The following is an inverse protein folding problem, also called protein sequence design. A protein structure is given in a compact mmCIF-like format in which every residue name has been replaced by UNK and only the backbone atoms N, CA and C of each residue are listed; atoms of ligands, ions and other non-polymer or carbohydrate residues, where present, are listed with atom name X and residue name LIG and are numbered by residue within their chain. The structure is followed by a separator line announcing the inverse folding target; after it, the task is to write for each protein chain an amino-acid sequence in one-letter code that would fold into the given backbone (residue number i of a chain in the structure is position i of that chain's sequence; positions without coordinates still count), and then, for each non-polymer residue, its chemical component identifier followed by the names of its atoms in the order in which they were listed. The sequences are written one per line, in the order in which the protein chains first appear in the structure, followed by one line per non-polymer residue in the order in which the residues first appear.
data_IF_139035743057
#
_entry.id   IF_139035743057
#
_cell.length_a   1.000
_cell.length_b   1.000
_cell.length_c   1.000
_cell.angle_alpha   90.00
_cell.angle_beta   90.00
_cell.angle_gamma   90.00
#
_symmetry.space_group_name_H-M   'P 1'
#
loop_
_entity.id
_entity.type
_entity.pdbx_description
1 polymer ?
#
# COMPACT_ATOMS: atom_id res chain seq x y z
N UNK A 1 6.10 23.27 -3.12
CA UNK A 1 6.42 22.41 -2.07
C UNK A 1 5.46 21.03 -2.81
N UNK A 2 5.94 19.93 -3.10
CA UNK A 2 5.12 18.71 -3.72
C UNK A 2 4.25 18.11 -3.06
N UNK A 3 2.82 17.68 -3.20
CA UNK A 3 2.00 17.37 -2.15
C UNK A 3 2.46 15.83 -2.39
N UNK A 4 2.41 15.01 -0.90
CA UNK A 4 2.57 13.45 -0.88
C UNK A 4 1.05 13.28 -0.02
N UNK A 5 0.63 12.30 -0.94
CA UNK A 5 -0.05 11.78 -0.19
C UNK A 5 0.24 10.10 0.34
N UNK A 6 -0.36 9.70 1.58
CA UNK A 6 -0.41 8.24 1.67
C UNK A 6 -1.79 7.83 1.78
N UNK A 7 -2.32 6.53 1.21
CA UNK A 7 -3.20 6.81 1.34
C UNK A 7 -3.67 4.74 1.63
N UNK A 8 -4.08 4.63 2.65
CA UNK A 8 -4.80 3.24 3.24
C UNK A 8 -5.83 2.98 3.24
N UNK A 9 -6.75 1.98 2.31
CA UNK A 9 -7.41 1.39 2.37
C UNK A 9 -7.50 0.09 3.84
N UNK A 10 -8.58 0.55 4.70
CA UNK A 10 -8.68 -0.22 5.55
C UNK A 10 -9.98 -0.81 6.14
N UNK A 11 -10.27 -2.17 6.26
CA UNK A 11 -11.58 -3.03 7.18
C UNK A 11 -11.28 -3.60 8.34
N UNK A 12 -11.54 -3.36 9.22
CA UNK A 12 -11.04 -4.40 10.33
C UNK A 12 -9.73 -4.43 10.70
N UNK A 13 -8.68 -3.18 10.87
CA UNK A 13 -7.55 -2.98 11.31
C UNK A 13 -7.28 -2.38 12.32
N UNK A 14 -8.73 -2.65 13.14
CA UNK A 14 -7.74 -1.31 14.76
C UNK A 14 -6.51 -1.97 15.36
N UNK A 15 -6.05 -3.14 15.40
CA UNK A 15 -5.04 -3.66 15.46
C UNK A 15 -3.67 -3.28 15.61
N UNK A 16 -3.20 -2.71 13.94
CA UNK A 16 -2.36 -2.19 13.80
C UNK A 16 -2.99 -0.90 12.90
N UNK A 17 -3.34 -0.18 13.01
CA UNK A 17 -3.58 1.03 11.96
C UNK A 17 -3.01 2.22 12.48
N UNK A 18 -3.37 2.33 13.72
CA UNK A 18 -2.42 3.51 14.59
C UNK A 18 -0.58 3.45 14.09
N UNK A 19 -0.13 2.01 14.50
CA UNK A 19 1.15 1.73 13.97
C UNK A 19 1.57 2.54 12.23
N UNK A 20 0.95 1.98 11.85
CA UNK A 20 0.63 2.39 9.81
C UNK A 20 1.20 3.84 10.11
N UNK A 21 0.23 4.56 10.98
CA UNK A 21 -0.51 5.97 10.64
C UNK A 21 1.17 6.64 11.38
N UNK A 22 1.50 6.42 11.74
CA UNK A 22 2.42 6.73 13.38
C UNK A 22 3.82 7.00 12.42
N UNK A 23 3.91 5.39 12.28
CA UNK A 23 5.23 5.20 10.86
C UNK A 23 5.31 6.33 9.95
N UNK A 24 4.44 6.03 8.62
CA UNK A 24 4.25 6.75 7.68
C UNK A 24 4.34 8.76 8.11
N UNK A 25 3.50 9.00 9.26
CA UNK A 25 3.92 10.12 9.35
C UNK A 25 5.50 10.47 9.83
N UNK A 26 5.85 9.49 10.82
CA UNK A 26 7.33 9.79 10.96
C UNK A 26 8.58 9.85 10.06
N UNK A 27 8.44 8.99 9.15
CA UNK A 27 9.16 9.01 7.84
C UNK A 27 9.08 9.99 6.86
N UNK A 28 7.73 10.60 6.42
CA UNK A 28 7.35 11.39 5.14
C UNK A 28 6.30 12.48 6.44
N UNK A 29 7.06 13.64 6.79
CA UNK A 29 6.15 14.37 7.63
C UNK A 29 5.43 15.35 6.79
N UNK A 30 5.91 15.30 6.13
CA UNK A 30 5.58 16.65 5.33
C UNK A 30 4.21 16.00 4.15
N UNK A 31 3.87 14.42 4.52
CA UNK A 31 2.96 13.97 3.68
C UNK A 31 1.27 13.90 4.21
N UNK A 32 0.37 13.70 3.34
CA UNK A 32 -1.07 13.72 4.15
C UNK A 32 -1.24 12.43 4.34
N UNK A 33 -1.57 11.75 5.33
CA UNK A 33 -2.14 10.05 5.61
C UNK A 33 -3.53 10.15 5.72
N UNK A 34 -4.15 9.48 4.71
CA UNK A 34 -5.38 9.28 4.57
C UNK A 34 -5.74 8.26 4.42
N UNK A 35 -6.67 7.54 5.67
CA UNK A 35 -7.29 6.47 5.99
C UNK A 35 -9.36 6.24 5.28
N UNK A 36 -9.16 5.29 4.34
CA UNK A 36 -10.56 5.00 4.13
C UNK A 36 -10.89 3.54 4.82
N UNK A 37 -11.88 4.11 5.53
CA UNK A 37 -12.53 2.69 6.19
C UNK A 37 -14.02 2.42 5.41
N UNK A 38 -13.81 1.33 5.01
CA UNK A 38 -14.79 0.37 3.97
C UNK A 38 -15.60 -0.55 4.86
N UNK A 39 -16.24 0.49 5.85
CA UNK A 39 -17.23 -0.65 7.04
C UNK A 39 -17.13 -1.50 7.71
N UNK A 40 -15.35 -0.61 8.82
CA UNK A 40 -14.82 -1.52 9.77
C UNK A 40 -15.99 -1.59 10.92
N UNK A 41 -15.64 -2.42 11.52
CA UNK A 41 -17.12 -2.49 13.17
C UNK A 41 -15.93 -2.63 14.82
N UNK A 42 -14.62 -2.11 14.48
CA UNK A 42 -13.59 -2.64 15.31
C UNK A 42 -13.03 -1.42 15.80
N UNK A 43 -13.55 -0.20 15.39
CA UNK A 43 -13.09 0.75 15.65
C UNK A 43 -11.66 1.08 15.21
N UNK A 44 -11.39 0.83 13.97
CA UNK A 44 -10.55 1.17 12.72
C UNK A 44 -10.46 2.59 12.68
N UNK A 45 -11.60 3.37 12.51
CA UNK A 45 -11.61 4.49 11.92
C UNK A 45 -11.20 5.64 13.20
N UNK A 46 -11.98 5.62 14.30
CA UNK A 46 -11.43 6.42 15.38
C UNK A 46 -9.86 5.97 15.83
N UNK A 47 -9.54 5.02 15.85
CA UNK A 47 -8.00 4.62 16.02
C UNK A 47 -6.96 5.08 15.17
N UNK A 48 -7.41 5.67 14.10
CA UNK A 48 -6.96 6.12 12.67
C UNK A 48 -7.03 7.44 13.13
N UNK A 49 -7.81 8.15 13.03
CA UNK A 49 -8.04 9.69 13.40
C UNK A 49 -7.35 10.24 14.66
N UNK A 50 -7.16 9.32 15.77
CA UNK A 50 -6.13 9.72 17.05
C UNK A 50 -5.45 9.32 16.73
N UNK A 51 -4.95 8.59 15.87
CA UNK A 51 -3.43 8.55 15.33
C UNK A 51 -2.87 10.14 14.21
N UNK A 52 -3.46 10.60 13.56
CA UNK A 52 -3.34 11.86 13.34
C UNK A 52 -3.34 11.65 11.70
N UNK A 53 -4.28 10.68 11.11
CA UNK A 53 -4.92 10.80 10.04
C UNK A 53 -6.13 11.36 9.32
N UNK A 54 -6.21 11.41 7.87
CA UNK A 54 -8.06 12.47 7.85
C UNK A 54 -8.33 11.06 7.46
N UNK A 55 -9.60 10.54 8.20
CA UNK A 55 -9.91 9.93 8.31
C UNK A 55 -11.73 9.57 7.14
N UNK A 56 -11.85 9.16 5.83
CA UNK A 56 -12.78 9.18 5.02
C UNK A 56 -13.15 7.67 5.15
N UNK A 57 -14.89 7.95 5.01
CA UNK A 57 -15.70 6.32 4.60
C UNK A 57 -16.35 5.71 3.31
N UNK A 58 -15.90 4.54 2.75
CA UNK A 58 -15.91 4.29 1.88
C UNK A 58 -17.28 3.13 1.64
N UNK A 59 -18.80 3.29 1.52
CA UNK A 59 -19.73 2.69 1.95
C UNK A 59 -20.41 1.08 0.95
N UNK A 60 -19.55 1.37 -0.39
CA UNK A 60 -19.61 0.26 -1.28
C UNK A 60 -18.27 -0.60 -0.69
N UNK A 61 -18.92 -1.71 -0.19
CA UNK A 61 -18.00 -2.68 0.45
C UNK A 61 -16.82 -3.03 -1.22
N UNK A 62 -15.43 -3.59 -0.71
CA UNK A 62 -14.47 -4.09 -1.83
C UNK A 62 -13.28 -3.12 -1.60
N UNK A 63 -12.23 -3.42 -1.61
CA UNK A 63 -10.98 -2.30 -1.87
C UNK A 63 -11.11 -1.30 -2.91
N UNK A 64 -11.34 -2.30 -4.18
CA UNK A 64 -11.44 -1.50 -5.47
C UNK A 64 -12.41 -0.05 -5.70
N UNK A 65 -13.46 -0.54 -4.99
CA UNK A 65 -14.54 1.11 -4.56
C UNK A 65 -13.36 1.61 -3.83
N UNK A 66 -13.00 1.65 -2.48
CA UNK A 66 -12.25 2.58 -1.88
C UNK A 66 -11.31 3.39 -2.77
N UNK A 67 -10.48 2.13 -3.85
CA UNK A 67 -8.96 2.66 -4.38
C UNK A 67 -9.68 3.62 -5.21
N UNK A 68 -10.71 3.55 -5.99
CA UNK A 68 -11.17 4.31 -6.97
C UNK A 68 -11.92 5.92 -6.84
N UNK A 69 -12.47 5.70 -4.95
CA UNK A 69 -12.59 6.72 -4.39
C UNK A 69 -11.58 7.77 -4.04
N UNK A 70 -10.23 6.81 -3.74
CA UNK A 70 -8.98 7.65 -3.10
C UNK A 70 -8.47 8.56 -3.90
N UNK A 71 -8.45 7.99 -5.47
CA UNK A 71 -7.73 8.59 -6.57
C UNK A 71 -8.95 9.67 -7.15
N UNK A 72 -9.62 10.01 -7.08
CA UNK A 72 -11.45 10.60 -7.28
C UNK A 72 -11.02 11.65 -6.44
N UNK A 73 -10.69 11.32 -5.46
CA UNK A 73 -11.05 12.59 -4.09
C UNK A 73 -10.07 13.40 -3.57
N UNK A 74 -8.61 13.05 -3.96
CA UNK A 74 -7.77 13.39 -3.11
C UNK A 74 -6.79 13.58 -4.32
N UNK A 75 -6.44 14.91 -4.72
CA UNK A 75 -5.46 15.45 -5.16
C UNK A 75 -3.64 15.73 -4.64
N UNK A 76 -2.92 14.96 -5.68
CA UNK A 76 -1.85 15.26 -5.03
C UNK A 76 0.03 15.02 -5.93
N UNK A 77 1.08 15.06 -6.04
CA UNK A 77 1.80 14.89 -7.08
C UNK A 77 2.61 13.85 -6.92
N UNK A 78 2.25 13.19 -5.94
CA UNK A 78 2.59 11.46 -5.55
C UNK A 78 1.52 11.14 -4.13
N UNK A 79 1.64 9.73 -4.84
CA UNK A 79 0.35 8.76 -3.76
C UNK A 79 1.09 7.75 -3.73
N UNK A 80 1.38 7.42 -2.34
CA UNK A 80 1.86 6.42 -1.57
C UNK A 80 0.61 5.28 -1.54
N UNK A 81 0.67 4.09 -1.60
CA UNK A 81 -0.69 3.41 -1.71
C UNK A 81 0.28 2.32 -0.75
N UNK A 82 -0.33 1.61 0.49
CA UNK A 82 -0.12 0.84 1.56
C UNK A 82 -1.31 0.33 2.18
N UNK A 83 -1.33 -0.66 2.27
CA UNK A 83 -2.52 -1.63 3.61
C UNK A 83 -2.04 -1.11 4.92
N UNK A 84 -3.18 -1.38 5.46
CA UNK A 84 -3.55 -0.89 6.86
C UNK A 84 -3.02 -1.87 8.16
N UNK A 85 -2.61 -3.36 7.84
CA UNK A 85 -2.29 -4.13 8.45
C UNK A 85 -0.70 -4.84 9.04
N UNK A 86 0.10 -3.50 8.62
CA UNK A 86 1.49 -3.33 9.23
C UNK A 86 2.56 -4.59 8.30
N UNK A 87 1.77 -4.84 7.17
CA UNK A 87 2.91 -5.71 6.54
C UNK A 87 3.86 -5.18 5.82
N UNK A 88 4.30 -3.72 5.52
CA UNK A 88 4.85 -3.03 4.72
C UNK A 88 5.36 -1.64 5.24
N UNK A 89 7.22 -2.14 5.24
CA UNK A 89 7.75 -1.04 6.56
C UNK A 89 7.92 0.24 5.60
N UNK A 90 7.30 1.39 6.46
CA UNK A 90 7.34 2.54 5.98
C UNK A 90 8.77 3.17 5.39
N UNK A 91 9.66 2.43 6.17
CA UNK A 91 10.90 3.12 5.94
C UNK A 91 11.22 3.36 4.40
N UNK A 92 10.68 2.24 3.68
CA UNK A 92 11.07 2.62 2.20
C UNK A 92 10.70 3.41 1.09
N UNK A 93 9.13 4.17 1.70
CA UNK A 93 8.82 5.06 0.98
C UNK A 93 9.03 6.45 0.51
N UNK A 94 9.93 7.31 1.52
CA UNK A 94 10.75 8.73 1.12
C UNK A 94 11.89 8.35 0.11
N UNK A 95 12.45 7.19 0.19
CA UNK A 95 13.12 6.79 -1.32
C UNK A 95 12.22 6.41 -2.88
N UNK A 96 11.23 5.72 -2.37
CA UNK A 96 10.60 5.06 -3.65
C UNK A 96 9.51 6.98 -3.82
N UNK A 97 8.80 7.58 -3.14
CA UNK A 97 8.86 8.83 -3.45
C UNK A 97 9.94 9.86 -4.20
N UNK A 98 10.91 9.74 -3.59
CA UNK A 98 12.01 10.04 -4.48
C UNK A 98 12.44 9.99 -6.13
N UNK A 99 11.92 9.06 -6.20
CA UNK A 99 12.09 8.70 -7.66
C UNK A 99 10.86 8.92 -8.69
N UNK A 100 9.80 9.11 -7.79
CA UNK A 100 8.70 9.72 -8.29
C UNK A 100 9.13 11.07 -8.89
N UNK A 101 8.95 11.96 -7.87
CA UNK A 101 9.26 13.44 -7.80
C UNK A 101 10.75 13.89 -8.59
N UNK A 102 11.42 13.87 -7.95
CA UNK A 102 12.34 13.58 -8.58
C UNK A 102 12.63 13.34 -10.04
N UNK A 103 12.91 12.25 -10.08
CA UNK A 103 13.47 11.06 -11.34
C UNK A 103 11.95 11.07 -12.12
N UNK A 104 10.68 11.67 -11.97
CA UNK A 104 9.72 11.79 -12.91
C UNK A 104 9.51 10.02 -13.35
N UNK A 105 9.72 9.26 -12.77
CA UNK A 105 9.35 7.77 -12.84
C UNK A 105 7.93 8.02 -12.26
N UNK A 106 7.20 7.13 -13.08
CA UNK A 106 5.52 6.86 -13.93
C UNK A 106 4.79 6.20 -12.17
N UNK A 107 5.65 5.25 -11.93
CA UNK A 107 5.01 4.10 -10.53
C UNK A 107 6.57 3.44 -10.09
N UNK A 108 6.56 3.16 -9.11
CA UNK A 108 7.55 2.62 -8.13
C UNK A 108 6.73 1.52 -7.41
N UNK A 109 6.99 -0.18 -7.31
CA UNK A 109 6.31 -1.14 -6.69
C UNK A 109 7.44 -1.49 -6.03
N UNK A 110 7.31 -1.55 -4.87
CA UNK A 110 7.96 -1.91 -3.39
C UNK A 110 7.65 -3.49 -3.28
N UNK A 111 9.09 -4.35 -3.90
CA UNK A 111 9.01 -6.24 -3.83
C UNK A 111 9.45 -6.55 -2.11
N UNK A 112 8.08 -6.89 -1.81
CA UNK A 112 8.67 -7.57 -0.76
C UNK A 112 9.66 -9.12 -0.67
N UNK A 113 9.21 -9.87 -1.77
CA UNK A 113 9.48 -11.02 -2.29
C UNK A 113 11.42 -11.11 -2.29
N UNK A 114 11.58 -9.82 -2.93
CA UNK A 114 13.50 -9.73 -3.27
C UNK A 114 14.03 -9.82 -1.74
N UNK A 115 13.60 -9.03 -1.24
CA UNK A 115 14.12 -8.59 0.30
C UNK A 115 14.61 -9.86 1.17
N UNK A 116 16.08 -9.57 2.49
CA UNK A 116 15.92 -10.02 3.55
C UNK A 116 14.77 -10.93 3.72
N UNK A 117 14.01 -9.84 4.36
CA UNK A 117 12.58 -10.50 5.04
C UNK A 117 11.70 -12.27 4.89
N UNK A 118 12.26 -12.95 3.98
CA UNK A 118 12.36 -14.11 3.84
C UNK A 118 13.32 -14.86 5.11
N UNK A 119 14.18 -13.85 5.36
CA UNK A 119 15.52 -14.78 6.14
C UNK A 119 14.71 -14.97 8.03
N UNK A 120 14.14 -13.58 8.18
CA UNK A 120 13.56 -13.40 9.61
C UNK A 120 12.07 -14.17 9.79
N UNK A 121 11.05 -14.71 8.54
CA UNK A 121 9.76 -15.01 8.85
C UNK A 121 9.58 -16.38 7.79
N UNK A 122 10.44 -17.11 8.17
CA UNK A 122 10.27 -18.63 7.96
C UNK A 122 8.74 -19.70 8.58
N UNK A 123 7.53 -18.85 7.14
CA UNK A 123 6.62 -19.66 7.23
C UNK A 123 6.94 -21.14 6.62
N UNK A 124 7.39 -22.15 6.51
CA UNK A 124 8.07 -22.99 5.30
C UNK A 124 7.00 -23.45 4.45
N UNK A 125 5.62 -23.56 5.05
CA UNK A 125 4.75 -24.28 4.14
C UNK A 125 3.65 -23.04 3.23
N UNK A 126 3.69 -21.87 3.54
CA UNK A 126 3.55 -20.43 2.76
C UNK A 126 4.41 -20.27 1.49
N UNK A 127 5.95 -20.76 1.63
CA UNK A 127 6.84 -20.45 0.45
C UNK A 127 6.76 -21.18 -0.35
N UNK A 128 6.31 -22.88 0.20
CA UNK A 128 6.19 -24.41 -0.67
C UNK A 128 4.89 -23.52 -1.94
N UNK A 129 3.54 -23.41 -1.13
CA UNK A 129 2.36 -23.07 -2.13
C UNK A 129 2.80 -21.40 -3.02
N UNK A 130 3.16 -20.99 -3.06
CA UNK A 130 3.65 -19.96 -3.85
C UNK A 130 4.35 -20.59 -4.90
N UNK A 131 5.32 -21.51 -4.63
CA UNK A 131 6.68 -22.02 -5.83
C UNK A 131 6.05 -22.59 -6.74
N UNK A 132 4.54 -24.16 -5.85
CA UNK A 132 4.25 -24.81 -6.52
C UNK A 132 3.16 -23.76 -7.54
N UNK A 133 2.54 -23.00 -7.10
CA UNK A 133 1.23 -22.08 -7.98
C UNK A 133 2.57 -21.15 -9.33
N UNK A 134 3.49 -20.87 -8.55
CA UNK A 134 4.43 -20.49 -9.62
C UNK A 134 4.82 -21.01 -10.67
N UNK A 135 4.94 -22.61 -10.60
CA UNK A 135 5.66 -23.25 -11.49
C UNK A 135 4.35 -23.86 -12.25
N UNK A 136 3.43 -23.77 -11.69
CA UNK A 136 2.37 -24.66 -12.56
C UNK A 136 1.75 -23.19 -13.56
N UNK A 137 2.21 -22.43 -12.64
CA UNK A 137 1.02 -20.91 -13.97
C UNK A 137 2.21 -20.85 -15.01
N UNK A 138 3.55 -21.20 -14.65
CA UNK A 138 4.57 -21.28 -15.90
C UNK A 138 4.73 -22.24 -16.73
N UNK A 139 4.65 -23.41 -16.53
CA UNK A 139 4.26 -24.34 -17.06
C UNK A 139 2.81 -24.55 -18.18
N UNK A 140 1.93 -24.09 -17.51
CA UNK A 140 0.09 -24.16 -18.19
C UNK A 140 0.38 -22.96 -19.29
N UNK A 141 0.42 -21.49 -18.89
CA UNK A 141 1.15 -20.31 -19.96
C UNK A 141 2.13 -20.03 -20.06
N UNK A 142 3.08 -20.25 -20.40
CA UNK A 142 4.61 -20.03 -20.66
C UNK A 142 4.87 -18.64 -20.64
N UNK A 143 4.47 -18.58 -19.61
CA UNK A 143 4.42 -16.58 -19.44
C UNK A 143 5.76 -16.48 -18.67
N UNK A 144 6.83 -16.17 -18.96
CA UNK A 144 8.34 -15.82 -18.65
C UNK A 144 8.24 -14.39 -17.82
N UNK A 145 7.10 -13.48 -17.99
CA UNK A 145 7.14 -12.41 -17.59
C UNK A 145 6.56 -11.44 -16.28
N UNK A 146 6.45 -12.17 -15.28
CA UNK A 146 5.51 -12.48 -14.12
C UNK A 146 4.69 -12.61 -13.82
N UNK A 147 5.03 -13.93 -13.24
CA UNK A 147 3.58 -14.51 -11.96
C UNK A 147 3.68 -14.10 -10.88
N UNK A 148 3.64 -13.14 -10.57
CA UNK A 148 3.52 -12.26 -9.11
C UNK A 148 1.84 -12.49 -9.26
N UNK A 149 1.86 -13.70 -8.39
CA UNK A 149 0.56 -13.85 -7.90
C UNK A 149 0.38 -13.19 -6.29
N UNK A 150 -0.68 -12.18 -6.74
CA UNK A 150 -1.57 -10.53 -5.62
C UNK A 150 -0.48 -11.23 -4.80
N UNK A 151 0.64 -10.58 -4.70
CA UNK A 151 0.95 -9.80 -3.10
C UNK A 151 0.63 -8.32 -3.22
N UNK A 152 -0.06 -8.13 -1.86
CA UNK A 152 -0.29 -6.25 -2.23
C UNK A 152 0.68 -6.07 -1.63
N UNK A 153 1.13 -4.85 -3.00
CA UNK A 153 2.56 -3.99 -2.71
C UNK A 153 2.24 -2.70 -2.33
N UNK A 154 3.08 -1.76 -1.64
CA UNK A 154 2.85 -0.67 -1.64
C UNK A 154 3.46 0.12 -2.95
N UNK A 155 2.24 0.84 -3.77
CA UNK A 155 2.27 1.08 -5.21
C UNK A 155 2.95 2.29 -4.63
N UNK A 156 3.73 3.42 -5.09
CA UNK A 156 3.71 4.78 -5.54
C UNK A 156 3.47 4.88 -6.68
N UNK A 157 2.90 5.99 -7.01
CA UNK A 157 2.70 6.55 -8.62
C UNK A 157 2.18 7.88 -9.10
N UNK A 158 2.17 7.79 -9.65
CA UNK A 158 2.16 9.66 -10.39
C UNK A 158 1.26 9.77 -11.51
N UNK A 159 -0.06 10.26 -10.93
CA UNK A 159 -1.43 10.80 -11.84
C UNK A 159 -0.87 11.38 -13.07
N UNK A 160 -1.25 11.33 -14.36
CA UNK A 160 -0.54 12.26 -15.03
C UNK A 160 -1.63 13.30 -15.17
N UNK A 161 -1.18 14.83 -15.13
CA UNK A 161 -1.33 15.95 -14.97
C UNK A 161 -2.56 15.65 -16.10
N UNK A 162 -4.28 15.99 -15.86
CA UNK A 162 -4.72 16.35 -17.00
C UNK A 162 -4.29 17.35 -18.03
N UNK A 163 -4.31 17.56 -19.23
CA UNK A 163 -4.12 18.51 -19.86
C UNK A 163 -5.29 19.31 -20.10
#
# INVERSE_FOLDING_TARGET
MDKIAVLIPCYNEAATVAKVVSDFKRVLPESVVYVYDNNSTDGTAEIAEKAGAVVRFEHQQGKGNVIRRMFREIDADCYIMTDGDDTYPAESAPAMARRILEQKTDMVVGDRLSSTYFQENKRPFHNFGNSLVRASINLLFKDRKSTRLNSSHTTVSRMPSSA
#
